data_IF_626669846053
#
_entry.id   IF_626669846053
#
_cell.length_a   1.000
_cell.length_b   1.000
_cell.length_c   1.000
_cell.angle_alpha   90.00
_cell.angle_beta   90.00
_cell.angle_gamma   90.00
#
_symmetry.space_group_name_H-M   'P 1'
#
loop_
_entity.id
_entity.type
_entity.pdbx_description
1 polymer ?
#
# COMPACT_ATOMS: atom_id res chain seq x y z
N UNK A 1 52.75 -13.21 4.67
CA UNK A 1 52.34 -11.88 4.88
C UNK A 1 50.77 -12.39 4.65
N UNK A 2 49.77 -12.88 5.08
CA UNK A 2 48.63 -12.61 4.78
C UNK A 2 48.16 -11.78 4.85
N UNK A 3 46.99 -11.15 3.78
CA UNK A 3 46.18 -10.17 4.02
C UNK A 3 44.81 -10.58 4.71
N UNK A 4 44.83 -9.37 5.96
CA UNK A 4 43.40 -9.32 6.73
C UNK A 4 42.34 -8.93 5.73
N UNK A 5 41.49 -9.82 5.54
CA UNK A 5 39.99 -9.81 4.81
C UNK A 5 39.23 -9.05 5.76
N UNK A 6 39.09 -7.40 5.12
CA UNK A 6 37.45 -6.69 5.78
C UNK A 6 36.78 -7.67 6.93
N UNK A 7 36.34 -7.75 7.62
CA UNK A 7 35.17 -8.12 8.61
C UNK A 7 34.30 -7.02 8.08
N UNK A 8 33.57 -7.34 7.22
CA UNK A 8 31.64 -6.76 6.92
C UNK A 8 31.32 -7.06 8.23
N UNK A 9 30.68 -6.05 8.86
CA UNK A 9 29.93 -5.90 10.05
C UNK A 9 28.51 -6.95 9.67
N UNK A 10 28.47 -7.82 10.22
CA UNK A 10 27.04 -8.45 10.32
C UNK A 10 25.76 -7.09 10.80
N UNK A 11 25.47 -6.63 10.07
CA UNK A 11 24.43 -6.14 11.03
C UNK A 11 23.28 -6.95 11.11
N UNK A 12 23.22 -6.92 12.35
CA UNK A 12 21.64 -7.87 12.85
C UNK A 12 20.98 -6.86 12.15
N UNK A 13 19.88 -7.28 11.66
CA UNK A 13 18.81 -7.06 10.97
C UNK A 13 18.14 -5.52 10.92
N UNK A 14 17.60 -4.84 10.06
CA UNK A 14 16.31 -4.32 10.45
C UNK A 14 16.04 -3.59 11.88
N UNK A 15 16.21 -2.77 12.59
CA UNK A 15 15.76 -1.92 13.45
C UNK A 15 15.60 -0.67 12.56
N UNK A 16 14.15 -0.86 12.29
CA UNK A 16 13.80 0.11 11.22
C UNK A 16 13.81 1.35 12.71
N UNK A 17 14.67 2.23 11.95
CA UNK A 17 14.90 3.39 12.10
C UNK A 17 13.84 3.85 13.01
N UNK A 18 13.80 4.75 14.42
CA UNK A 18 12.39 5.21 15.04
C UNK A 18 11.84 5.77 14.51
N UNK A 19 10.19 6.24 14.03
CA UNK A 19 9.74 7.05 13.59
C UNK A 19 10.00 8.60 14.16
N UNK A 20 10.75 9.46 13.74
CA UNK A 20 10.48 10.73 14.37
C UNK A 20 9.26 11.52 14.28
N UNK A 21 8.26 11.19 13.44
CA UNK A 21 6.68 11.89 13.19
C UNK A 21 6.26 11.45 15.14
N UNK A 22 5.92 12.49 15.85
CA UNK A 22 5.15 12.12 16.95
C UNK A 22 3.51 11.61 17.05
N UNK A 23 3.10 11.72 16.27
CA UNK A 23 1.70 11.63 15.43
C UNK A 23 1.55 11.05 14.54
N UNK A 24 2.76 9.58 14.72
CA UNK A 24 2.66 8.26 13.74
C UNK A 24 1.54 8.11 13.72
N UNK A 25 0.56 7.57 14.70
CA UNK A 25 -0.70 6.99 15.27
C UNK A 25 -2.07 7.54 13.91
N UNK A 26 -1.91 8.98 14.29
CA UNK A 26 -3.12 9.71 13.71
C UNK A 26 -3.16 9.79 12.23
N UNK A 27 -1.19 10.29 11.52
CA UNK A 27 -1.14 9.93 10.49
C UNK A 27 -1.23 8.62 9.54
N UNK A 28 -0.71 8.03 10.31
CA UNK A 28 -1.12 6.81 10.16
C UNK A 28 -3.14 6.10 9.73
N UNK A 29 -3.84 6.85 10.57
CA UNK A 29 -5.31 6.52 10.42
C UNK A 29 -5.60 7.68 9.23
N UNK A 30 -5.20 8.42 9.52
CA UNK A 30 -5.53 9.55 7.78
C UNK A 30 -5.27 8.40 6.61
N UNK A 31 -3.82 8.50 6.59
CA UNK A 31 -3.43 7.20 5.49
C UNK A 31 -4.42 6.10 5.05
N UNK A 32 -4.55 5.78 6.02
CA UNK A 32 -5.64 4.27 5.70
C UNK A 32 -7.01 4.87 5.35
N UNK A 33 -7.28 6.41 5.54
CA UNK A 33 -8.91 6.32 5.42
C UNK A 33 -8.71 6.94 3.91
N UNK A 34 -7.78 8.10 3.44
CA UNK A 34 -7.76 8.32 2.15
C UNK A 34 -7.59 7.36 0.86
N UNK A 35 -7.10 6.17 1.19
CA UNK A 35 -6.93 5.05 0.71
C UNK A 35 -8.33 4.32 0.88
N UNK A 36 -8.83 4.02 1.83
CA UNK A 36 -10.57 3.46 1.84
C UNK A 36 -10.98 3.90 1.01
N UNK A 37 -11.28 5.71 1.12
CA UNK A 37 -12.42 6.21 -0.26
C UNK A 37 -11.23 6.00 -1.64
N UNK A 38 -10.28 5.28 -1.95
CA UNK A 38 -10.28 4.80 -3.31
C UNK A 38 -9.17 5.87 -3.75
N UNK A 39 -8.80 7.22 -3.09
CA UNK A 39 -7.72 7.80 -3.34
C UNK A 39 -6.42 7.51 -3.55
N UNK A 40 -5.64 8.07 -4.31
CA UNK A 40 -4.18 7.90 -4.16
C UNK A 40 -3.70 8.63 -3.25
N UNK A 41 -3.21 7.84 -2.25
CA UNK A 41 -2.61 8.49 -0.89
C UNK A 41 -0.95 9.37 -1.92
N UNK A 42 -0.32 10.54 -1.66
CA UNK A 42 0.29 10.75 -1.82
C UNK A 42 1.17 11.88 -1.19
N UNK A 43 2.65 12.26 -1.08
CA UNK A 43 2.83 12.67 0.23
C UNK A 43 2.52 14.08 0.50
N UNK A 44 2.24 14.67 -0.49
CA UNK A 44 1.40 16.04 -0.33
C UNK A 44 0.26 15.61 0.63
N UNK A 45 -0.87 15.15 0.28
CA UNK A 45 -1.87 14.87 1.11
C UNK A 45 -1.14 14.30 2.60
N UNK A 46 -0.09 13.80 2.79
CA UNK A 46 0.74 14.07 4.54
C UNK A 46 1.05 15.39 4.81
N UNK A 47 1.86 15.84 3.89
CA UNK A 47 2.10 17.19 4.19
C UNK A 47 1.09 18.36 5.02
N UNK A 48 -0.02 18.42 3.60
CA UNK A 48 -1.49 18.87 3.62
C UNK A 48 -1.73 18.75 5.22
N UNK A 49 -2.04 17.18 5.62
CA UNK A 49 -2.38 16.65 6.64
C UNK A 49 -1.58 17.41 8.24
N UNK A 50 -0.11 17.60 7.75
CA UNK A 50 0.98 17.48 8.73
C UNK A 50 0.78 19.59 8.78
N UNK A 51 0.27 20.15 7.79
CA UNK A 51 0.25 22.15 8.05
C UNK A 51 -1.00 21.69 8.84
N UNK A 52 -2.05 20.59 8.40
CA UNK A 52 -3.60 21.48 9.45
C UNK A 52 -3.54 21.22 10.44
N UNK A 53 -3.06 20.25 11.18
CA UNK A 53 -3.23 19.80 12.22
C UNK A 53 -1.99 19.57 12.79
N UNK A 54 -0.50 19.76 12.62
CA UNK A 54 0.56 19.53 13.66
C UNK A 54 1.54 20.68 12.91
N UNK A 55 1.10 22.09 12.79
CA UNK A 55 1.66 22.65 11.74
C UNK A 55 3.32 23.57 12.40
N UNK A 56 2.94 23.40 14.21
CA UNK A 56 4.10 24.08 14.80
C UNK A 56 5.18 22.80 14.67
N UNK A 57 5.45 21.68 14.62
CA UNK A 57 5.81 20.39 14.31
C UNK A 57 6.56 20.68 13.07
N UNK A 58 5.87 20.96 12.71
CA UNK A 58 6.16 20.83 10.46
C UNK A 58 7.27 22.02 10.75
N UNK A 59 7.32 23.07 11.13
CA UNK A 59 7.87 24.48 11.29
C UNK A 59 9.22 24.61 11.82
N UNK A 60 8.94 23.30 13.00
CA UNK A 60 10.49 23.31 14.09
C UNK A 60 11.04 21.97 12.89
N UNK A 61 10.29 21.29 12.63
CA UNK A 61 11.54 20.48 11.43
C UNK A 61 12.17 20.77 10.33
N UNK A 62 11.44 21.51 9.97
CA UNK A 62 11.80 22.46 8.67
C UNK A 62 13.10 23.51 8.92
N UNK A 63 12.89 24.14 10.04
CA UNK A 63 13.96 25.44 10.46
C UNK A 63 15.23 24.57 10.78
N UNK A 64 15.22 23.11 11.31
CA UNK A 64 16.77 22.50 11.23
C UNK A 64 17.48 21.97 10.03
N UNK A 65 16.51 21.51 8.49
CA UNK A 65 16.68 21.47 7.63
C UNK A 65 17.45 22.35 6.32
N UNK A 66 18.35 21.72 5.69
CA UNK A 66 19.36 22.85 4.90
C UNK A 66 18.39 22.67 3.39
N UNK A 67 17.50 21.80 3.07
CA UNK A 67 16.42 21.30 1.82
C UNK A 67 15.46 21.17 2.52
N UNK A 68 14.20 21.87 3.05
CA UNK A 68 13.42 21.70 4.43
C UNK A 68 12.50 21.09 3.06
N UNK A 69 11.85 21.35 1.50
CA UNK A 69 11.25 20.65 0.72
C UNK A 69 11.47 18.86 0.57
N UNK A 70 12.71 18.70 0.36
CA UNK A 70 13.18 17.58 0.07
C UNK A 70 13.35 16.99 1.81
N UNK A 71 13.79 17.58 2.16
CA UNK A 71 13.61 16.79 3.91
C UNK A 71 12.14 15.93 4.17
N UNK A 72 11.36 17.13 3.79
CA UNK A 72 9.72 16.64 4.11
C UNK A 72 9.45 15.44 3.54
N UNK A 73 9.63 16.02 2.51
CA UNK A 73 8.83 14.77 0.88
C UNK A 73 9.61 13.14 0.93
N UNK A 74 11.18 13.10 1.66
CA UNK A 74 12.19 11.76 1.91
C UNK A 74 11.42 11.50 3.21
N UNK A 75 10.73 12.66 4.27
CA UNK A 75 10.20 11.63 5.79
C UNK A 75 9.00 10.66 5.23
N UNK A 76 8.01 12.04 4.60
CA UNK A 76 7.06 11.48 4.07
C UNK A 76 6.64 9.83 3.53
N UNK A 77 7.78 9.83 2.40
CA UNK A 77 8.05 8.63 1.68
C UNK A 77 8.82 7.37 2.47
N UNK A 78 9.84 7.74 3.67
CA UNK A 78 10.10 7.33 4.23
C UNK A 78 8.98 6.45 5.24
N UNK A 79 7.89 7.39 6.17
CA UNK A 79 7.01 6.83 6.47
C UNK A 79 6.10 5.67 5.74
N UNK A 80 5.97 6.24 4.67
CA UNK A 80 4.57 5.63 3.88
C UNK A 80 5.07 4.11 3.49
N UNK A 81 6.61 4.09 3.31
CA UNK A 81 6.92 2.83 2.90
C UNK A 81 7.69 1.73 4.18
N UNK A 82 7.69 2.28 5.47
CA UNK A 82 7.58 1.59 6.71
C UNK A 82 6.29 0.85 6.93
N UNK A 83 4.96 1.92 6.47
CA UNK A 83 3.98 1.37 7.04
C UNK A 83 3.47 0.69 5.66
N UNK A 84 3.99 0.17 5.04
CA UNK A 84 4.06 -0.82 3.81
C UNK A 84 2.76 -0.17 2.64
N UNK A 85 2.39 0.98 2.57
CA UNK A 85 2.27 2.44 1.86
C UNK A 85 2.91 2.17 0.31
N UNK A 86 3.02 1.26 -0.84
CA UNK A 86 3.55 1.64 -2.01
C UNK A 86 2.60 1.49 -2.69
N UNK A 87 3.13 2.41 -4.11
CA UNK A 87 2.58 2.95 -5.19
C UNK A 87 1.49 1.54 -5.50
N UNK A 88 0.46 1.12 -5.64
CA UNK A 88 -0.01 -0.09 -6.39
C UNK A 88 -0.30 0.51 -8.07
N UNK A 89 0.24 0.12 -8.93
CA UNK A 89 -0.09 0.32 -10.29
C UNK A 89 -1.32 -0.07 -10.40
N UNK A 90 -2.12 0.64 -10.68
CA UNK A 90 -3.53 0.64 -11.35
C UNK A 90 -3.95 -0.72 -12.23
N UNK A 91 -3.86 -2.23 -11.46
CA UNK A 91 -4.56 -3.24 -12.31
C UNK A 91 -6.06 -2.10 -12.08
N UNK A 92 -6.23 -2.10 -13.96
CA UNK A 92 -7.17 -1.41 -14.53
C UNK A 92 -8.62 -2.51 -13.70
N UNK A 93 -9.16 -2.14 -12.45
CA UNK A 93 -10.38 -2.46 -12.27
C UNK A 93 -11.21 -1.79 -12.96
N UNK A 94 -12.05 -2.83 -13.61
CA UNK A 94 -13.26 -2.14 -14.22
C UNK A 94 -14.41 -1.30 -13.65
N UNK A 95 -14.41 -1.53 -12.23
CA UNK A 95 -15.40 -0.85 -11.15
C UNK A 95 -14.95 -0.41 -10.07
N UNK A 96 -15.87 0.32 -9.17
CA UNK A 96 -15.19 0.65 -7.72
C UNK A 96 -15.31 -0.81 -6.94
N UNK A 97 -15.25 -1.23 -5.49
CA UNK A 97 -15.30 -1.85 -4.95
C UNK A 97 -16.81 -1.78 -4.22
N UNK A 98 -17.37 -0.95 -4.17
CA UNK A 98 -19.03 -0.79 -3.86
C UNK A 98 -19.56 -1.55 -4.91
N UNK A 99 -19.45 -1.28 -6.09
CA UNK A 99 -20.64 -1.45 -7.70
C UNK A 99 -19.95 -2.91 -7.83
N UNK A 100 -18.46 -3.45 -7.13
CA UNK A 100 -18.70 -4.84 -7.58
C UNK A 100 -19.31 -5.84 -6.72
N UNK A 101 -19.50 -5.18 -5.13
CA UNK A 101 -19.94 -5.35 -4.02
C UNK A 101 -21.80 -6.13 -4.53
N UNK A 102 -22.38 -4.57 -5.19
CA UNK A 102 -23.88 -4.50 -6.02
C UNK A 102 -23.89 -5.95 -6.38
N UNK A 103 -22.67 -5.96 -7.58
CA UNK A 103 -23.37 -6.61 -8.67
C UNK A 103 -22.65 -8.60 -7.99
N UNK A 104 -21.98 -8.56 -7.39
CA UNK A 104 -21.62 -9.89 -6.55
C UNK A 104 -23.07 -10.16 -5.95
N UNK A 105 -23.54 -9.19 -5.09
CA UNK A 105 -25.15 -9.63 -4.51
C UNK A 105 -26.63 -9.68 -5.28
N UNK A 106 -26.33 -8.93 -6.04
CA UNK A 106 -27.73 -8.87 -7.06
C UNK A 106 -27.53 -9.99 -7.89
N UNK A 107 -25.98 -10.73 -8.25
CA UNK A 107 -25.67 -12.53 -9.26
C UNK A 107 -26.01 -13.10 -7.81
N UNK A 108 -25.74 -12.96 -6.84
CA UNK A 108 -26.37 -14.41 -6.11
C UNK A 108 -27.83 -14.60 -5.28
N UNK A 109 -28.36 -13.10 -5.24
CA UNK A 109 -29.92 -12.74 -5.04
C UNK A 109 -30.59 -14.14 -6.49
N UNK A 110 -30.21 -13.73 -7.59
CA UNK A 110 -30.54 -14.33 -8.88
C UNK A 110 -30.31 -15.79 -9.27
N UNK A 111 -29.03 -16.13 -8.66
CA UNK A 111 -28.85 -17.39 -8.91
C UNK A 111 -29.64 -18.30 -7.98
N UNK A 112 -29.09 -17.84 -6.55
CA UNK A 112 -29.98 -18.52 -5.47
C UNK A 112 -31.58 -18.98 -5.57
N UNK A 113 -32.21 -17.26 -6.03
CA UNK A 113 -33.52 -17.51 -6.43
C UNK A 113 -33.87 -18.43 -7.34
N UNK A 114 -32.75 -18.66 -8.32
CA UNK A 114 -33.52 -19.88 -9.35
C UNK A 114 -32.99 -21.39 -9.08
N UNK A 115 -32.00 -21.27 -8.09
CA UNK A 115 -31.11 -23.00 -8.02
C UNK A 115 -30.97 -23.15 -6.65
N UNK A 116 -31.94 -22.87 -5.80
CA UNK A 116 -31.94 -23.08 -3.94
C UNK A 116 -31.74 -24.51 -3.90
N UNK A 117 -33.34 -25.42 -4.72
CA UNK A 117 -33.55 -26.03 -4.01
C UNK A 117 -32.62 -27.32 -4.83
N UNK A 118 -31.57 -26.98 -5.80
CA UNK A 118 -30.52 -28.09 -5.62
C UNK A 118 -29.64 -27.88 -4.61
N UNK A 119 -28.75 -29.63 -4.35
CA UNK A 119 -27.96 -29.84 -3.57
C UNK A 119 -26.69 -29.21 -3.92
N UNK A 120 -25.94 -28.68 -2.70
CA UNK A 120 -24.95 -27.95 -3.39
C UNK A 120 -23.39 -28.98 -3.80
N UNK A 121 -23.87 -30.31 -4.00
CA UNK A 121 -22.54 -31.16 -5.35
C UNK A 121 -23.57 -31.10 -6.38
N UNK A 122 -24.42 -30.97 -6.35
CA UNK A 122 -25.20 -30.49 -8.13
C UNK A 122 -24.99 -29.76 -8.80
N UNK A 123 -24.07 -28.55 -8.07
CA UNK A 123 -23.93 -27.55 -8.84
C UNK A 123 -22.57 -27.34 -8.89
N UNK A 124 -21.76 -27.24 -10.53
CA UNK A 124 -20.58 -27.39 -10.65
C UNK A 124 -20.16 -26.19 -11.11
N UNK A 125 -18.70 -25.34 -10.71
CA UNK A 125 -18.00 -24.33 -10.63
C UNK A 125 -17.39 -24.57 -12.37
N UNK A 126 -17.29 -23.86 -13.31
CA UNK A 126 -16.65 -23.76 -14.52
C UNK A 126 -15.92 -22.26 -14.68
N UNK A 127 -14.62 -22.24 -14.75
CA UNK A 127 -13.94 -20.91 -14.73
C UNK A 127 -12.50 -21.44 -15.96
N UNK A 128 -12.53 -20.80 -16.57
CA UNK A 128 -10.64 -20.48 -17.31
C UNK A 128 -9.57 -20.40 -16.65
N UNK A 129 -8.89 -21.13 -16.11
CA UNK A 129 -7.36 -20.62 -15.46
C UNK A 129 -6.66 -20.52 -16.69
N UNK A 130 -5.42 -19.15 -17.17
CA UNK A 130 -4.72 -19.37 -17.84
C UNK A 130 -3.39 -19.91 -17.49
N UNK A 131 -2.98 -21.21 -17.99
CA UNK A 131 -1.61 -21.90 -18.07
C UNK A 131 -0.10 -20.91 -18.43
N UNK A 132 0.58 -20.55 -17.95
CA UNK A 132 1.72 -19.64 -18.08
C UNK A 132 2.98 -20.57 -18.13
N UNK A 133 3.15 -21.08 -19.05
CA UNK A 133 4.81 -21.72 -19.18
C UNK A 133 5.62 -20.54 -18.77
N UNK A 134 6.95 -20.97 -17.90
CA UNK A 134 7.89 -19.95 -17.74
C UNK A 134 8.80 -20.45 -19.27
N UNK A 135 8.68 -19.18 -20.25
CA UNK A 135 9.33 -19.59 -20.76
C UNK A 135 10.47 -18.40 -21.10
N UNK A 136 11.89 -19.29 -21.03
CA UNK A 136 12.80 -17.93 -20.82
C UNK A 136 12.86 -16.94 -22.29
N UNK A 137 13.16 -15.90 -21.95
CA UNK A 137 12.95 -14.85 -22.52
C UNK A 137 13.67 -15.06 -23.97
N UNK A 138 13.07 -14.84 -24.73
CA UNK A 138 13.81 -15.55 -26.24
C UNK A 138 14.37 -14.21 -26.84
N UNK A 139 14.55 -13.25 -26.44
CA UNK A 139 15.58 -12.03 -26.97
C UNK A 139 16.27 -11.53 -25.74
N UNK A 140 17.84 -11.55 -25.76
CA UNK A 140 18.69 -10.70 -25.28
C UNK A 140 17.90 -9.19 -24.92
#
# INVERSE_FOLDING_TARGET
KLTQRNLKRRSLGGQGAKTIIPFKNELLAFMKDVRREEHILTSMHMVTYMKTHHKQWLDQYKATKKDPYKAILGLCQAFARRHRFSQRVPCHSKMREPDLVLVRDEFAAKFWGKYSDYRPHDIINVDETAVYYDMPPGKI
#
